data_IF_310730476929
#
_entry.id   IF_310730476929
#
_cell.length_a   1.000
_cell.length_b   1.000
_cell.length_c   1.000
_cell.angle_alpha   90.00
_cell.angle_beta   90.00
_cell.angle_gamma   90.00
#
_symmetry.space_group_name_H-M   'P 1'
#
loop_
_entity.id
_entity.type
_entity.pdbx_description
1 polymer ?
#
# COMPACT_ATOMS: atom_id res chain seq x y z
N UNK A 1 -12.11 3.55 12.97
CA UNK A 1 -13.15 3.90 12.06
C UNK A 1 -13.59 4.82 12.13
N UNK A 2 -14.23 5.73 11.30
CA UNK A 2 -15.43 6.98 11.48
C UNK A 2 -14.58 8.40 10.68
N UNK A 3 -13.29 7.99 10.16
CA UNK A 3 -13.62 9.23 8.94
C UNK A 3 -13.78 9.17 7.75
N UNK A 4 -14.59 10.18 7.21
CA UNK A 4 -15.46 10.31 6.07
C UNK A 4 -14.62 10.95 5.28
N UNK A 5 -13.65 10.61 3.86
CA UNK A 5 -13.05 11.83 3.37
C UNK A 5 -13.56 11.54 1.80
N UNK A 6 -14.55 12.92 1.51
CA UNK A 6 -15.37 12.65 0.28
C UNK A 6 -14.26 12.52 -0.62
N UNK A 7 -15.05 11.50 -2.29
CA UNK A 7 -13.75 11.90 -3.60
C UNK A 7 -12.93 11.32 -3.06
N UNK A 8 -12.29 10.31 -2.54
CA UNK A 8 -10.94 9.70 -2.63
C UNK A 8 -11.15 8.91 -4.16
N UNK A 9 -9.91 9.54 -4.83
CA UNK A 9 -9.18 8.88 -6.14
C UNK A 9 -8.63 7.52 -6.41
N UNK A 10 -7.66 7.38 -5.59
CA UNK A 10 -7.12 6.33 -4.86
C UNK A 10 -7.08 5.81 -4.14
N UNK A 11 -7.09 5.09 -3.52
CA UNK A 11 -6.71 4.06 -2.20
C UNK A 11 -5.17 3.25 -2.21
N UNK A 12 -4.63 3.42 -1.36
CA UNK A 12 -2.97 2.42 -1.41
C UNK A 12 -3.34 2.11 -0.10
N UNK A 13 -3.26 0.63 -0.14
CA UNK A 13 -2.93 -0.56 0.74
C UNK A 13 -1.30 -1.12 0.66
N UNK A 14 -0.99 -0.13 1.88
CA UNK A 14 0.49 -0.41 2.18
C UNK A 14 0.94 -1.87 3.06
N UNK A 15 -0.15 -2.62 3.73
CA UNK A 15 0.16 -3.56 4.68
C UNK A 15 -1.49 -4.06 4.38
N UNK A 16 -1.34 -5.38 3.84
CA UNK A 16 -2.14 -6.64 3.31
C UNK A 16 -2.97 -6.64 4.24
N UNK A 17 -4.32 -6.37 4.59
CA UNK A 17 -5.73 -6.98 5.22
C UNK A 17 -5.60 -8.36 5.77
N UNK A 18 -5.63 -8.68 7.00
CA UNK A 18 -5.73 -9.73 7.47
C UNK A 18 -6.99 -10.79 6.92
N UNK A 19 -8.12 -9.68 6.61
CA UNK A 19 -8.79 -10.84 5.92
C UNK A 19 -9.67 -9.61 4.83
N UNK A 20 -10.57 -10.63 3.81
CA UNK A 20 -11.25 -9.95 2.76
C UNK A 20 -12.08 -8.71 3.29
N UNK A 21 -12.72 -9.00 4.26
CA UNK A 21 -14.02 -8.03 4.35
C UNK A 21 -13.80 -6.35 4.60
N UNK A 22 -12.14 -6.53 5.86
CA UNK A 22 -11.10 -5.41 5.54
C UNK A 22 -10.87 -5.01 4.48
N UNK A 23 -10.58 -5.55 3.70
CA UNK A 23 -9.98 -5.51 2.23
C UNK A 23 -11.08 -4.63 1.63
N UNK A 24 -12.45 -5.29 1.50
CA UNK A 24 -13.11 -4.80 0.50
C UNK A 24 -14.04 -2.92 1.25
N UNK A 25 -13.93 -2.89 2.88
CA UNK A 25 -13.95 -1.89 3.39
C UNK A 25 -13.12 -0.85 3.43
N UNK A 26 -11.58 -1.37 3.28
CA UNK A 26 -10.84 -0.17 3.00
C UNK A 26 -10.67 0.07 1.23
N UNK A 27 -10.87 -0.45 0.35
CA UNK A 27 -10.94 -0.07 -1.09
C UNK A 27 -12.29 0.39 -1.27
N UNK A 28 -13.63 0.60 -0.65
CA UNK A 28 -14.44 1.29 -0.44
C UNK A 28 -14.93 2.48 -0.13
N UNK A 29 -13.51 3.05 0.26
CA UNK A 29 -13.04 4.57 0.26
C UNK A 29 -13.24 5.08 -1.30
N UNK A 30 -12.79 4.63 -2.06
CA UNK A 30 -12.81 5.31 -3.37
C UNK A 30 -13.87 4.79 -4.35
N UNK A 31 -14.16 5.39 -5.80
CA UNK A 31 -15.16 4.67 -6.88
C UNK A 31 -16.49 4.18 -6.21
N UNK A 32 -17.17 5.98 -5.48
CA UNK A 32 -18.40 5.54 -5.00
C UNK A 32 -19.16 6.55 -6.30
N UNK A 33 -20.60 6.45 -5.86
CA UNK A 33 -21.57 7.32 -7.01
C UNK A 33 -21.22 7.08 -8.21
N UNK A 34 -21.09 6.08 -8.95
CA UNK A 34 -20.62 6.21 -10.35
C UNK A 34 -19.83 6.70 -11.14
N UNK A 35 -18.49 7.33 -10.05
CA UNK A 35 -17.29 7.44 -10.26
C UNK A 35 -16.40 6.52 -10.05
N UNK A 36 -15.39 6.26 -11.21
CA UNK A 36 -14.61 5.36 -11.28
C UNK A 36 -12.97 6.03 -9.94
N UNK A 37 -12.43 4.93 -9.37
CA UNK A 37 -11.61 4.59 -8.63
C UNK A 37 -11.00 3.62 -8.47
N UNK A 38 -9.15 4.01 -8.25
CA UNK A 38 -8.37 3.24 -8.08
C UNK A 38 -8.00 2.85 -6.83
N UNK A 39 -7.72 0.94 -6.46
CA UNK A 39 -6.87 0.71 -5.12
C UNK A 39 -5.69 0.13 -5.97
N UNK A 40 -4.77 0.53 -5.41
CA UNK A 40 -3.43 -0.46 -5.10
C UNK A 40 -3.21 -1.19 -3.74
N UNK A 41 -2.81 -2.00 -4.06
CA UNK A 41 -2.17 -3.18 -2.95
C UNK A 41 -0.46 -3.34 -3.13
N UNK A 42 -0.10 -3.10 -2.00
CA UNK A 42 1.21 -3.40 -1.62
C UNK A 42 1.25 -5.41 -1.13
N UNK A 43 1.90 -6.06 -1.86
CA UNK A 43 1.96 -7.45 -1.25
C UNK A 43 2.97 -8.01 -0.91
N UNK A 44 3.62 -8.80 -0.08
CA UNK A 44 4.71 -9.59 0.07
C UNK A 44 4.31 -10.58 -0.89
N UNK A 45 5.58 -10.85 -1.81
CA UNK A 45 6.08 -12.44 -2.27
C UNK A 45 5.45 -12.82 -2.05
N UNK A 46 5.52 -13.55 -0.67
CA UNK A 46 5.10 -15.24 0.03
C UNK A 46 3.82 -14.89 -0.60
N UNK A 47 2.77 -14.08 -0.01
CA UNK A 47 1.44 -13.82 0.41
C UNK A 47 0.75 -13.75 -1.32
N UNK A 48 1.52 -13.40 -1.93
CA UNK A 48 0.96 -12.61 -3.36
C UNK A 48 0.42 -14.20 -4.28
N UNK A 49 0.56 -15.35 -3.83
CA UNK A 49 -0.59 -16.27 -4.33
C UNK A 49 -1.54 -16.39 -3.73
N UNK A 50 -1.69 -16.23 -2.18
CA UNK A 50 -2.73 -16.63 -1.61
C UNK A 50 -3.97 -15.42 -1.30
N UNK A 51 -3.54 -14.48 -1.83
CA UNK A 51 -4.29 -13.05 -2.13
C UNK A 51 -5.24 -13.14 -3.25
N UNK A 52 -3.83 -13.78 -4.53
CA UNK A 52 -4.65 -13.68 -5.63
C UNK A 52 -5.76 -14.59 -6.02
N UNK A 53 -5.94 -15.47 -5.24
CA UNK A 53 -6.48 -16.81 -5.03
C UNK A 53 -7.50 -16.31 -4.22
N UNK A 54 -7.60 -15.95 -3.45
CA UNK A 54 -8.81 -15.10 -1.93
C UNK A 54 -9.75 -14.03 -3.06
N UNK A 55 -9.06 -13.25 -3.81
CA UNK A 55 -9.82 -12.11 -4.72
C UNK A 55 -10.67 -12.96 -5.48
N UNK A 56 -9.60 -13.51 -6.50
CA UNK A 56 -10.48 -14.48 -7.26
C UNK A 56 -11.83 -14.80 -6.92
N UNK A 57 -12.05 -15.25 -5.89
CA UNK A 57 -12.79 -16.05 -5.52
C UNK A 57 -14.32 -15.17 -4.91
N UNK A 58 -13.43 -13.99 -4.54
CA UNK A 58 -14.65 -12.81 -3.75
C UNK A 58 -15.11 -11.78 -5.31
N UNK A 59 -14.39 -11.95 -6.23
CA UNK A 59 -14.34 -10.73 -7.23
C UNK A 59 -14.03 -11.53 -8.86
N UNK A 60 -15.05 -11.60 -9.40
CA UNK A 60 -15.18 -12.04 -10.62
C UNK A 60 -14.30 -11.20 -11.77
N UNK A 61 -13.65 -10.37 -11.62
CA UNK A 61 -12.57 -9.68 -12.52
C UNK A 61 -10.82 -10.23 -12.02
N UNK A 62 -10.14 -10.72 -12.79
CA UNK A 62 -8.84 -10.99 -13.00
C UNK A 62 -7.93 -9.65 -12.50
N UNK A 63 -7.45 -9.88 -11.16
CA UNK A 63 -6.17 -8.46 -10.55
C UNK A 63 -5.12 -8.52 -11.86
N UNK A 64 -4.91 -6.81 -12.41
CA UNK A 64 -3.92 -6.84 -13.43
C UNK A 64 -2.70 -6.78 -12.54
N UNK A 65 -1.77 -7.21 -12.65
CA UNK A 65 -0.43 -6.47 -12.10
C UNK A 65 -0.16 -5.19 -12.87
N UNK A 66 0.19 -4.59 -11.79
CA UNK A 66 0.92 -3.21 -12.12
C UNK A 66 2.27 -3.45 -12.14
N UNK A 67 2.94 -3.09 -13.35
CA UNK A 67 4.38 -3.03 -13.59
C UNK A 67 5.16 -1.72 -13.38
N UNK A 68 5.95 -1.82 -12.45
CA UNK A 68 6.62 -0.71 -12.19
C UNK A 68 7.72 -0.64 -12.13
N UNK A 69 8.13 0.01 -13.36
CA UNK A 69 9.65 0.75 -14.13
C UNK A 69 10.25 1.13 -13.01
N UNK A 70 11.85 0.87 -12.72
CA UNK A 70 12.28 1.50 -11.54
C UNK A 70 13.07 2.73 -12.75
N UNK A 71 13.49 2.77 -13.76
CA UNK A 71 13.43 3.98 -14.32
C UNK A 71 12.12 5.24 -14.15
N UNK A 72 10.87 4.64 -14.06
CA UNK A 72 10.08 5.98 -13.83
C UNK A 72 10.39 6.80 -12.27
N UNK A 73 11.15 6.35 -12.00
CA UNK A 73 11.85 6.83 -10.53
C UNK A 73 12.93 7.18 -9.79
N UNK A 74 13.84 7.58 -11.38
CA UNK A 74 15.32 7.79 -11.44
C UNK A 74 15.44 8.94 -10.17
N UNK A 75 13.93 10.44 -10.56
CA UNK A 75 14.50 11.63 -10.41
C UNK A 75 14.41 11.61 -8.70
N UNK A 76 13.72 10.45 -8.25
CA UNK A 76 13.41 9.83 -6.87
C UNK A 76 14.76 9.61 -5.76
N UNK A 77 15.31 9.15 -6.36
CA UNK A 77 16.55 7.82 -5.86
C UNK A 77 16.87 8.85 -5.15
N UNK A 78 17.86 10.17 -5.45
CA UNK A 78 18.48 10.93 -4.79
C UNK A 78 17.90 11.38 -2.96
N UNK A 79 16.55 11.37 -3.30
CA UNK A 79 15.78 12.04 -2.56
C UNK A 79 15.23 11.13 -0.95
N UNK A 80 15.06 9.61 -1.87
CA UNK A 80 14.96 8.57 -1.05
C UNK A 80 16.17 7.84 -0.61
N UNK A 81 17.47 8.16 -0.94
CA UNK A 81 18.82 7.84 -0.07
C UNK A 81 19.08 8.70 1.00
N UNK A 82 19.06 10.13 0.73
CA UNK A 82 19.08 11.22 1.78
C UNK A 82 17.95 10.55 2.76
N UNK A 83 16.46 10.29 2.70
CA UNK A 83 15.54 9.98 3.32
C UNK A 83 16.10 8.67 4.89
N UNK A 84 16.62 7.61 3.79
CA UNK A 84 17.15 6.47 4.44
C UNK A 84 18.52 6.89 5.46
N UNK A 85 19.30 7.43 4.56
CA UNK A 85 20.08 8.19 6.02
C UNK A 85 19.93 8.91 7.21
N UNK A 86 18.94 9.94 6.45
CA UNK A 86 18.13 10.14 8.11
C UNK A 86 17.36 9.72 8.95
N UNK A 87 16.95 8.58 8.02
CA UNK A 87 15.97 7.35 9.64
C UNK A 87 17.28 6.18 10.10
N UNK A 88 18.14 6.28 9.10
CA UNK A 88 19.18 5.45 10.05
C UNK A 88 19.90 6.06 11.11
N UNK A 89 20.11 7.36 10.88
CA UNK A 89 20.65 7.73 11.79
C UNK A 89 20.07 8.24 13.30
N UNK A 90 18.81 8.17 12.86
CA UNK A 90 17.46 8.23 13.92
C UNK A 90 17.52 6.74 14.64
N UNK A 91 17.73 5.93 13.92
CA UNK A 91 17.22 4.74 14.90
C UNK A 91 18.30 4.15 15.95
N UNK A 92 19.54 4.53 15.23
CA UNK A 92 20.77 4.79 15.86
C UNK A 92 20.74 5.46 17.52
N UNK A 93 20.18 6.55 17.14
CA UNK A 93 19.94 7.81 18.39
C UNK A 93 18.97 6.93 19.45
N UNK A 94 17.84 6.25 18.81
CA UNK A 94 16.80 5.74 19.76
C UNK A 94 17.51 4.51 19.80
N UNK A 95 18.12 3.58 19.73
CA UNK A 95 18.91 2.77 20.22
C UNK A 95 19.75 3.06 21.54
N UNK A 96 20.76 4.16 21.55
CA UNK A 96 21.83 4.39 22.10
C UNK A 96 20.88 5.44 23.40
N UNK A 97 19.81 5.88 23.66
CA UNK A 97 18.38 6.14 24.56
C UNK A 97 18.01 5.61 25.53
N UNK A 98 17.58 4.02 24.89
CA UNK A 98 17.04 2.99 25.22
C UNK A 98 18.02 1.69 26.51
N UNK A 99 19.36 2.16 26.54
CA UNK A 99 20.16 1.59 26.99
C UNK A 99 20.76 2.67 28.14
N UNK A 100 20.07 3.75 28.00
CA UNK A 100 20.21 4.90 29.77
C UNK A 100 19.22 4.36 30.49
#
# INVERSE_FOLDING_TARGET
>A
RGIDIPNIDCVILYDLPKNIRTYTHRIGRTARAGKLGRSITMVEKERLIMFRTTIKTYRRNKLKPMNIRKENFSFMLNDYQKALEIFSSQEQKKKLKQKK
#
